data_IF_703423776278
#
_entry.id   IF_703423776278
#
_cell.length_a   1.000
_cell.length_b   1.000
_cell.length_c   1.000
_cell.angle_alpha   90.00
_cell.angle_beta   90.00
_cell.angle_gamma   90.00
#
_symmetry.space_group_name_H-M   'P 1'
#
loop_
_entity.id
_entity.type
_entity.pdbx_description
1 polymer ?
#
# COMPACT_ATOMS: atom_id res chain seq x y z
N UNK A 1 -59.86 -23.66 -38.65
CA UNK A 1 -58.47 -23.15 -38.31
C UNK A 1 -57.79 -24.25 -37.03
N UNK A 2 -56.61 -25.10 -37.61
CA UNK A 2 -56.40 -26.31 -36.57
C UNK A 2 -55.10 -25.63 -36.11
N UNK A 3 -55.31 -25.17 -34.96
CA UNK A 3 -53.56 -24.68 -33.79
C UNK A 3 -53.13 -26.03 -34.07
N UNK A 4 -51.50 -25.58 -34.87
CA UNK A 4 -50.35 -26.37 -34.59
C UNK A 4 -49.84 -25.86 -33.03
N UNK A 5 -49.58 -27.38 -32.18
CA UNK A 5 -49.12 -27.35 -31.44
C UNK A 5 -47.93 -27.94 -31.68
N UNK A 6 -46.80 -26.73 -31.54
CA UNK A 6 -45.70 -27.03 -31.49
C UNK A 6 -45.11 -27.93 -30.62
N UNK A 7 -44.06 -29.17 -30.88
CA UNK A 7 -43.94 -29.93 -29.56
C UNK A 7 -42.56 -28.64 -29.54
N UNK A 8 -42.32 -29.03 -28.15
CA UNK A 8 -41.55 -28.72 -27.22
C UNK A 8 -40.71 -29.71 -27.19
N UNK A 9 -39.43 -30.07 -27.65
CA UNK A 9 -39.13 -31.10 -27.90
C UNK A 9 -37.91 -30.51 -26.11
N UNK A 10 -38.44 -32.03 -25.22
CA UNK A 10 -37.06 -32.02 -24.05
C UNK A 10 -36.18 -32.35 -24.70
N UNK A 11 -35.23 -31.80 -23.60
CA UNK A 11 -33.66 -31.95 -24.45
C UNK A 11 -33.05 -33.29 -23.69
N UNK A 12 -32.43 -34.05 -24.44
CA UNK A 12 -31.76 -34.84 -24.01
C UNK A 12 -30.63 -35.43 -22.87
N UNK A 13 -30.71 -36.45 -22.64
CA UNK A 13 -29.73 -36.61 -21.18
C UNK A 13 -28.22 -36.55 -21.66
N UNK A 14 -28.09 -36.55 -22.80
CA UNK A 14 -26.59 -36.44 -23.54
C UNK A 14 -26.48 -34.99 -23.93
N UNK A 15 -27.21 -34.33 -24.23
CA UNK A 15 -27.32 -32.17 -24.12
C UNK A 15 -27.08 -32.05 -22.49
N UNK A 16 -27.65 -32.60 -22.05
CA UNK A 16 -27.35 -31.75 -20.58
C UNK A 16 -26.30 -32.16 -19.80
N UNK A 17 -25.91 -33.24 -20.04
CA UNK A 17 -24.07 -33.76 -19.57
C UNK A 17 -23.34 -32.91 -20.49
N UNK A 18 -23.84 -33.25 -21.58
CA UNK A 18 -22.63 -31.87 -22.28
C UNK A 18 -23.00 -30.22 -21.92
N UNK A 19 -23.76 -29.46 -21.80
CA UNK A 19 -23.78 -28.35 -21.01
C UNK A 19 -23.48 -28.11 -19.99
N UNK A 20 -23.62 -29.41 -18.74
CA UNK A 20 -23.45 -29.28 -17.45
C UNK A 20 -21.50 -29.20 -17.77
N UNK A 21 -20.98 -30.18 -18.22
CA UNK A 21 -19.75 -30.49 -18.53
C UNK A 21 -18.94 -28.80 -19.19
N UNK A 22 -19.29 -28.31 -20.17
CA UNK A 22 -19.22 -26.81 -20.36
C UNK A 22 -19.18 -25.72 -19.72
N UNK A 23 -20.43 -25.99 -18.96
CA UNK A 23 -21.05 -24.98 -17.64
C UNK A 23 -19.46 -25.03 -16.31
N UNK A 24 -19.04 -26.37 -16.34
CA UNK A 24 -17.93 -26.52 -15.65
C UNK A 24 -16.77 -25.90 -15.48
N UNK A 25 -16.38 -26.33 -16.86
CA UNK A 25 -15.54 -25.08 -17.61
C UNK A 25 -15.32 -23.96 -17.16
N UNK A 26 -16.26 -23.23 -18.00
CA UNK A 26 -16.66 -22.27 -17.76
C UNK A 26 -16.61 -21.25 -16.41
N UNK A 27 -17.16 -22.12 -15.52
CA UNK A 27 -17.25 -21.71 -13.82
C UNK A 27 -15.71 -21.42 -13.37
N UNK A 28 -14.87 -23.18 -13.87
CA UNK A 28 -13.60 -23.34 -13.57
C UNK A 28 -12.71 -22.06 -14.22
N UNK A 29 -12.84 -21.35 -14.99
CA UNK A 29 -12.26 -20.30 -15.84
C UNK A 29 -12.08 -19.18 -14.77
N UNK A 30 -13.69 -18.96 -14.50
CA UNK A 30 -14.05 -17.61 -13.95
C UNK A 30 -13.68 -17.57 -12.59
N UNK A 31 -13.75 -18.68 -11.98
CA UNK A 31 -12.74 -18.90 -10.23
C UNK A 31 -11.47 -18.47 -10.76
N UNK A 32 -10.49 -19.11 -11.66
CA UNK A 32 -9.32 -18.93 -11.90
C UNK A 32 -8.91 -17.59 -11.59
N UNK A 33 -9.67 -16.67 -12.69
CA UNK A 33 -9.62 -15.86 -12.76
C UNK A 33 -9.87 -14.39 -11.55
N UNK A 34 -10.71 -15.20 -11.47
CA UNK A 34 -11.23 -14.08 -9.78
C UNK A 34 -10.31 -14.45 -8.60
N UNK A 35 -9.78 -15.75 -8.24
CA UNK A 35 -8.36 -15.63 -7.58
C UNK A 35 -7.54 -15.00 -8.10
N UNK A 36 -6.84 -14.77 -9.25
CA UNK A 36 -6.10 -14.28 -9.76
C UNK A 36 -6.18 -12.36 -9.06
N UNK A 37 -7.27 -12.05 -9.70
CA UNK A 37 -7.62 -10.73 -9.06
C UNK A 37 -7.63 -10.50 -7.75
N UNK A 38 -7.94 -10.86 -6.72
CA UNK A 38 -7.85 -11.42 -5.45
C UNK A 38 -6.64 -11.10 -5.12
N UNK A 39 -5.53 -12.07 -5.68
CA UNK A 39 -3.88 -12.22 -5.36
C UNK A 39 -3.73 -10.62 -5.68
N UNK A 40 -3.80 -10.70 -6.95
CA UNK A 40 -3.28 -8.92 -7.29
C UNK A 40 -3.38 -7.62 -5.96
N UNK A 41 -4.95 -7.80 -6.20
CA UNK A 41 -5.37 -6.53 -5.43
C UNK A 41 -4.59 -6.81 -3.73
N UNK A 42 -4.79 -7.92 -3.44
CA UNK A 42 -3.48 -8.03 -2.26
C UNK A 42 -2.68 -7.68 -1.74
N UNK A 43 -1.52 -7.92 -3.07
CA UNK A 43 -0.22 -7.43 -3.28
C UNK A 43 -0.55 -5.60 -3.68
N UNK A 44 -1.42 -5.40 -3.97
CA UNK A 44 -1.48 -3.85 -4.64
C UNK A 44 -1.58 -2.98 -3.20
N UNK A 45 -2.48 -3.59 -2.34
CA UNK A 45 -2.77 -2.96 -0.99
C UNK A 45 -1.87 -3.16 -0.34
N UNK A 46 -0.80 -4.23 0.04
CA UNK A 46 0.19 -4.03 0.58
C UNK A 46 1.26 -3.02 0.47
N UNK A 47 1.61 -2.79 -1.10
CA UNK A 47 2.48 -1.61 -1.70
C UNK A 47 1.57 -0.25 -1.62
N UNK A 48 0.44 0.05 -1.67
CA UNK A 48 -0.28 1.28 -1.25
C UNK A 48 -0.19 1.98 0.25
N UNK A 49 -0.06 0.85 0.82
CA UNK A 49 0.06 0.69 2.52
C UNK A 49 1.49 1.90 2.53
N UNK A 50 2.29 1.06 1.87
CA UNK A 50 3.76 1.69 2.13
C UNK A 50 3.96 2.71 1.72
N UNK A 51 3.61 3.18 0.59
CA UNK A 51 3.38 4.34 -0.37
C UNK A 51 2.61 5.16 0.23
N UNK A 52 1.64 5.51 1.11
CA UNK A 52 1.12 6.43 1.82
C UNK A 52 1.69 6.42 3.20
N UNK A 53 2.72 5.70 3.59
CA UNK A 53 3.08 5.75 4.94
C UNK A 53 4.42 6.59 4.75
N UNK A 54 4.79 6.22 3.58
CA UNK A 54 6.08 6.87 2.56
C UNK A 54 6.21 8.16 2.55
N UNK A 55 4.80 8.50 1.60
CA UNK A 55 4.00 9.72 1.32
C UNK A 55 4.16 10.61 2.54
N UNK A 56 3.26 10.11 3.61
CA UNK A 56 3.20 11.13 4.97
C UNK A 56 4.78 11.39 5.53
N UNK A 57 5.78 10.66 5.53
CA UNK A 57 6.92 10.90 6.58
C UNK A 57 7.72 12.10 5.17
N UNK A 58 7.57 11.94 4.20
CA UNK A 58 8.35 13.03 3.17
C UNK A 58 7.64 14.24 3.44
N UNK A 59 6.34 14.48 3.58
CA UNK A 59 5.49 15.46 3.73
C UNK A 59 5.92 16.03 5.31
N UNK A 60 6.10 15.07 6.09
CA UNK A 60 6.42 15.78 7.53
C UNK A 60 8.17 16.64 7.32
N UNK A 61 8.83 15.46 6.58
CA UNK A 61 10.76 15.98 6.74
C UNK A 61 10.26 17.07 5.92
N UNK A 62 9.97 17.27 4.50
CA UNK A 62 9.74 18.11 3.53
C UNK A 62 9.49 19.52 4.49
N UNK A 63 8.44 19.62 5.11
CA UNK A 63 7.88 20.43 5.86
C UNK A 63 8.97 21.05 7.18
N UNK A 64 9.32 20.13 7.63
CA UNK A 64 10.44 20.26 9.05
C UNK A 64 11.75 21.28 8.28
N UNK A 65 12.00 20.28 6.98
CA UNK A 65 13.62 20.71 6.19
C UNK A 65 13.39 22.15 5.85
N UNK A 66 11.77 22.51 5.78
CA UNK A 66 12.08 23.59 4.99
C UNK A 66 11.58 25.30 6.05
N UNK A 67 11.36 24.44 7.50
CA UNK A 67 11.14 25.37 8.58
C UNK A 67 12.54 25.35 9.16
N UNK A 68 13.31 24.64 8.65
CA UNK A 68 14.44 24.45 9.71
C UNK A 68 15.37 25.07 9.61
N UNK A 69 15.94 26.56 10.82
CA UNK A 69 16.31 27.13 10.75
C UNK A 69 18.31 27.06 11.03
N UNK A 70 18.39 25.69 11.34
CA UNK A 70 19.73 25.51 11.34
C UNK A 70 19.96 23.59 11.65
N UNK A 71 21.03 22.68 10.49
CA UNK A 71 21.20 21.70 10.45
C UNK A 71 22.16 21.57 11.72
N UNK A 72 21.33 20.87 12.52
CA UNK A 72 22.38 20.33 14.12
C UNK A 72 23.40 19.48 13.58
N UNK A 73 22.70 18.22 13.05
CA UNK A 73 24.04 17.30 13.16
C UNK A 73 23.35 16.15 11.72
N UNK A 74 23.86 15.71 11.09
CA UNK A 74 24.08 14.61 10.00
C UNK A 74 24.76 13.45 10.42
N UNK A 75 24.23 12.20 10.45
CA UNK A 75 24.77 11.07 10.62
C UNK A 75 23.80 9.91 9.27
N UNK A 76 24.82 8.84 9.15
CA UNK A 76 24.57 7.88 8.13
C UNK A 76 22.72 6.86 8.36
N UNK A 77 22.46 7.51 9.71
CA UNK A 77 20.99 6.86 10.33
C UNK A 77 20.08 8.33 11.18
N UNK A 78 20.73 9.01 11.43
CA UNK A 78 20.26 10.46 11.69
C UNK A 78 20.01 11.74 11.46
N UNK A 79 19.62 12.79 11.32
CA UNK A 79 19.17 13.69 11.32
C UNK A 79 19.14 14.54 12.26
N UNK A 80 19.63 15.80 12.53
CA UNK A 80 19.25 16.87 13.94
C UNK A 80 18.70 18.25 12.89
N UNK A 81 17.74 18.25 13.30
CA UNK A 81 17.34 19.80 12.74
C UNK A 81 16.66 20.87 14.18
N UNK A 82 17.01 21.91 13.84
CA UNK A 82 16.10 22.91 14.62
C UNK A 82 15.39 23.90 13.80
N UNK A 83 14.57 23.48 14.19
CA UNK A 83 12.75 23.62 13.24
C UNK A 83 12.62 25.02 14.42
N UNK A 84 11.89 25.98 13.38
CA UNK A 84 11.22 27.06 13.94
C UNK A 84 9.64 26.83 13.87
N UNK A 85 8.95 26.64 14.68
CA UNK A 85 7.63 26.64 15.35
C UNK A 85 6.78 27.44 15.86
N UNK A 86 6.40 28.62 15.29
CA UNK A 86 6.32 30.34 15.61
C UNK A 86 5.25 29.73 17.22
N UNK A 87 5.53 30.16 18.45
CA UNK A 87 6.63 31.23 18.53
C UNK A 87 7.98 30.27 18.99
N UNK A 88 7.94 28.41 19.00
CA UNK A 88 8.94 28.07 19.51
C UNK A 88 9.78 27.76 18.84
N UNK A 89 10.83 27.24 19.06
CA UNK A 89 12.42 26.53 17.84
C UNK A 89 12.23 25.42 19.21
N UNK A 90 11.99 24.24 18.02
CA UNK A 90 12.16 23.08 18.71
C UNK A 90 13.23 22.11 18.02
N UNK A 91 13.77 21.03 18.88
CA UNK A 91 14.83 20.42 18.06
C UNK A 91 13.93 19.00 17.69
N UNK A 92 13.64 18.65 16.48
CA UNK A 92 13.54 17.80 15.50
C UNK A 92 14.63 16.60 15.09
N UNK A 93 14.06 15.73 16.03
CA UNK A 93 15.62 14.18 15.37
C UNK A 93 14.62 13.36 14.63
N UNK A 94 15.37 13.09 13.57
CA UNK A 94 15.15 12.18 12.66
C UNK A 94 15.99 10.76 12.80
N UNK A 95 15.71 9.23 13.00
CA UNK A 95 16.26 8.41 13.23
C UNK A 95 15.40 7.47 12.49
N UNK A 96 16.51 6.51 11.94
CA UNK A 96 16.32 5.31 11.25
C UNK A 96 16.51 4.00 12.05
N UNK A 97 15.95 3.73 12.24
CA UNK A 97 16.22 1.90 13.49
C UNK A 97 16.09 0.97 12.16
N UNK A 98 17.35 0.55 12.23
CA UNK A 98 17.73 -0.56 11.31
C UNK A 98 17.42 -1.72 11.54
N UNK A 99 16.62 -2.26 12.95
CA UNK A 99 16.62 -3.86 13.55
C UNK A 99 14.75 -3.89 12.93
N UNK A 100 14.25 -2.60 13.51
CA UNK A 100 12.93 -2.44 13.21
C UNK A 100 12.61 -1.82 11.59
N UNK A 101 12.85 -1.49 11.05
CA UNK A 101 12.83 -0.85 9.54
C UNK A 101 12.04 0.21 9.73
N UNK A 102 12.61 1.27 10.54
CA UNK A 102 11.40 2.26 10.79
C UNK A 102 11.86 3.38 10.96
N UNK A 103 11.63 4.31 10.20
CA UNK A 103 11.77 6.11 10.24
C UNK A 103 10.96 6.49 11.86
N UNK A 104 11.76 6.92 12.27
CA UNK A 104 11.60 7.81 13.64
C UNK A 104 11.68 9.13 13.70
N UNK A 105 11.31 10.01 13.97
CA UNK A 105 10.62 11.72 14.40
C UNK A 105 10.49 11.89 15.99
N UNK A 106 11.70 12.37 16.60
CA UNK A 106 11.65 13.00 17.97
C UNK A 106 11.63 14.29 18.04
N UNK A 107 10.57 14.55 18.29
CA UNK A 107 10.17 16.12 19.04
C UNK A 107 9.76 16.36 20.61
N UNK A 108 10.35 16.98 21.62
CA UNK A 108 10.08 17.43 22.59
C UNK A 108 9.73 15.99 23.61
N UNK A 109 11.34 15.20 23.40
CA UNK A 109 11.08 14.12 23.44
C UNK A 109 9.70 12.63 23.37
N UNK A 110 9.13 13.36 22.77
CA UNK A 110 7.95 12.32 21.84
C UNK A 110 9.00 11.51 20.45
N UNK A 111 8.54 10.25 20.59
CA UNK A 111 8.95 9.95 19.67
C UNK A 111 7.48 9.04 18.71
N UNK A 112 7.61 9.48 17.99
CA UNK A 112 6.30 8.99 16.82
C UNK A 112 7.53 8.21 15.74
N UNK A 113 6.68 7.07 15.52
CA UNK A 113 6.99 6.73 14.10
C UNK A 113 6.11 7.15 12.61
N UNK A 114 7.04 7.27 11.99
CA UNK A 114 6.10 7.79 10.52
C UNK A 114 6.49 6.95 9.53
N UNK A 115 7.06 5.79 9.03
CA UNK A 115 7.25 4.99 8.21
C UNK A 115 8.14 3.71 8.80
N UNK A 116 7.33 2.43 7.93
CA UNK A 116 8.00 1.33 8.03
C UNK A 116 8.58 0.73 7.17
N UNK A 117 9.03 -0.12 6.88
CA UNK A 117 9.71 -0.81 5.61
C UNK A 117 10.80 0.00 5.43
N UNK A 118 11.23 0.36 5.87
CA UNK A 118 12.68 1.55 5.50
C UNK A 118 13.90 0.70 5.41
N UNK A 119 14.24 0.56 4.24
CA UNK A 119 15.67 -0.37 3.63
C UNK A 119 16.69 0.65 3.91
N UNK A 120 16.52 1.88 3.39
CA UNK A 120 17.76 2.95 3.46
C UNK A 120 17.30 4.02 3.54
N UNK A 121 18.24 5.23 4.29
CA UNK A 121 18.08 6.87 4.77
C UNK A 121 19.77 7.11 4.53
N UNK A 122 19.35 7.74 3.75
CA UNK A 122 20.51 8.82 3.39
C UNK A 122 20.26 10.16 3.63
N UNK A 123 21.17 10.93 3.41
CA UNK A 123 21.07 12.70 3.73
C UNK A 123 22.56 13.02 3.39
N UNK A 124 22.05 13.90 2.26
CA UNK A 124 23.28 15.33 1.48
C UNK A 124 23.12 16.70 1.91
N UNK A 125 24.24 17.22 2.34
CA UNK A 125 24.38 18.33 2.60
C UNK A 125 25.08 19.12 1.65
N UNK A 126 24.76 19.92 1.26
CA UNK A 126 26.16 20.95 0.41
C UNK A 126 25.73 21.82 0.76
#
# INVERSE_FOLDING_TARGET
MRKSRKSEEAFTLAEVIVALSVLTLIIGAAISLFQQSVFAWKRNEKRFDVQEELKFALEIISRDVRSAEEVMGISPSELRLKVYDDPAEEEVVYRWDLKRGELVREVGGKTDVIARKITGFEVKYY
#
